data_IF_461610348783
#
_entry.id   IF_461610348783
#
_cell.length_a   1.000
_cell.length_b   1.000
_cell.length_c   1.000
_cell.angle_alpha   90.00
_cell.angle_beta   90.00
_cell.angle_gamma   90.00
#
_symmetry.space_group_name_H-M   'P 1'
#
loop_
_entity.id
_entity.type
_entity.pdbx_description
1 polymer ?
#
# COMPACT_ATOMS: atom_id res chain seq x y z
N UNK A 1 75.16 -0.60 -28.30
CA UNK A 1 75.38 -0.95 -26.86
C UNK A 1 74.00 -0.29 -26.05
N UNK A 2 74.07 -1.52 -25.06
CA UNK A 2 72.61 -1.04 -24.53
C UNK A 2 71.02 -0.99 -25.19
N UNK A 3 69.97 -1.47 -25.02
CA UNK A 3 69.75 -3.04 -24.23
C UNK A 3 68.14 -3.06 -24.30
N UNK A 4 67.85 -4.44 -24.47
CA UNK A 4 65.87 -5.14 -24.29
C UNK A 4 65.73 -4.74 -23.17
N UNK A 5 64.40 -4.73 -22.87
CA UNK A 5 63.88 -5.31 -21.74
C UNK A 5 62.72 -4.70 -21.30
N UNK A 6 61.39 -4.47 -21.17
CA UNK A 6 59.99 -5.47 -21.32
C UNK A 6 58.98 -5.33 -20.87
N UNK A 7 58.01 -5.71 -21.39
CA UNK A 7 56.49 -5.73 -21.11
C UNK A 7 56.08 -5.18 -19.66
N UNK A 8 55.49 -3.97 -19.16
CA UNK A 8 55.10 -3.88 -18.37
C UNK A 8 53.33 -3.66 -18.29
N UNK A 9 52.63 -4.76 -17.57
CA UNK A 9 51.33 -4.76 -18.27
C UNK A 9 50.36 -4.03 -18.09
N UNK A 10 49.01 -3.78 -19.19
CA UNK A 10 47.60 -3.10 -18.55
C UNK A 10 47.22 -1.99 -17.54
N UNK A 11 47.33 -0.87 -18.36
CA UNK A 11 46.81 0.07 -17.29
C UNK A 11 45.21 -0.76 -17.13
N UNK A 12 45.09 -0.97 -15.56
CA UNK A 12 43.82 -1.29 -14.63
C UNK A 12 43.49 -0.49 -15.00
N UNK A 13 42.23 -0.70 -16.34
CA UNK A 13 41.01 0.39 -16.26
C UNK A 13 39.86 -0.69 -14.96
N UNK A 14 40.31 0.17 -13.65
CA UNK A 14 39.04 -0.36 -12.79
C UNK A 14 37.59 0.64 -13.21
N UNK A 15 36.78 0.07 -14.21
CA UNK A 15 35.67 0.31 -14.47
C UNK A 15 35.04 0.36 -13.09
N UNK A 16 35.17 0.88 -12.12
CA UNK A 16 33.81 0.84 -11.45
C UNK A 16 32.45 1.20 -12.60
N UNK A 17 31.58 0.26 -12.38
CA UNK A 17 30.48 0.13 -13.20
C UNK A 17 29.71 0.79 -11.78
N UNK A 18 29.58 1.96 -12.66
CA UNK A 18 28.50 3.19 -12.00
C UNK A 18 27.45 2.33 -11.59
N UNK A 19 27.63 2.49 -10.41
CA UNK A 19 25.81 2.39 -9.08
C UNK A 19 25.67 3.10 -9.40
N UNK A 20 24.36 3.67 -10.36
CA UNK A 20 23.45 4.96 -10.45
C UNK A 20 23.05 4.62 -8.93
N UNK A 21 23.15 5.39 -7.93
CA UNK A 21 21.92 5.52 -6.37
C UNK A 21 21.19 6.26 -7.38
N UNK A 22 20.31 5.43 -7.36
CA UNK A 22 18.85 5.93 -7.44
C UNK A 22 18.25 5.90 -6.21
N UNK A 23 19.00 7.57 -5.32
CA UNK A 23 17.51 7.53 -4.07
C UNK A 23 15.97 7.51 -4.54
N UNK A 24 15.21 6.37 -4.65
CA UNK A 24 13.79 6.32 -4.79
C UNK A 24 13.29 7.39 -3.26
N UNK A 25 13.27 8.54 -3.75
CA UNK A 25 12.49 9.33 -2.37
C UNK A 25 11.18 8.73 -2.19
N UNK A 26 11.34 8.31 -1.02
CA UNK A 26 10.31 8.05 -0.09
C UNK A 26 8.96 8.78 -0.14
N UNK A 27 7.60 7.83 -0.08
CA UNK A 27 6.57 8.84 -0.43
C UNK A 27 5.92 8.32 0.18
N UNK A 28 5.14 9.02 1.32
CA UNK A 28 4.26 8.36 2.47
C UNK A 28 3.00 8.04 1.42
N UNK A 29 2.61 7.36 1.80
CA UNK A 29 1.02 6.98 1.32
C UNK A 29 -0.54 7.88 2.40
N UNK A 30 -1.01 8.14 0.74
CA UNK A 30 -2.49 8.07 1.21
C UNK A 30 -3.96 7.46 1.59
N UNK A 31 -4.84 7.43 2.36
CA UNK A 31 -5.50 6.71 3.01
C UNK A 31 -7.02 7.11 2.61
N UNK A 32 -7.44 6.28 1.95
CA UNK A 32 -9.25 6.69 1.44
C UNK A 32 -9.94 5.38 1.94
N UNK A 33 -11.17 6.04 2.74
CA UNK A 33 -11.89 5.10 2.92
C UNK A 33 -13.24 5.07 1.79
N UNK A 34 -14.22 4.13 1.02
CA UNK A 34 -15.14 4.31 0.35
C UNK A 34 -15.83 2.95 0.71
N UNK A 35 -17.28 3.72 1.46
CA UNK A 35 -18.33 2.79 1.73
C UNK A 35 -19.54 3.24 1.10
N UNK A 36 -20.35 2.65 0.86
CA UNK A 36 -21.62 3.05 0.71
C UNK A 36 -23.18 3.24 1.99
N UNK A 37 -23.89 4.61 1.35
CA UNK A 37 -24.83 4.80 1.95
C UNK A 37 -25.73 3.41 2.58
N UNK A 38 -26.07 3.61 3.81
CA UNK A 38 -27.70 2.71 4.48
C UNK A 38 -28.30 2.41 3.32
N UNK A 39 -28.45 3.43 2.29
CA UNK A 39 -29.85 3.43 1.31
C UNK A 39 -29.53 2.48 0.19
N UNK A 40 -27.86 2.32 0.16
CA UNK A 40 -27.49 1.41 -1.25
C UNK A 40 -27.23 -0.27 -0.48
N UNK A 41 -27.14 -0.74 0.79
CA UNK A 41 -27.26 -1.69 0.62
C UNK A 41 -27.90 -2.62 -0.26
N UNK A 42 -27.20 -3.30 -1.21
CA UNK A 42 -27.81 -4.49 -1.87
C UNK A 42 -27.94 -5.75 -1.18
N UNK A 43 -28.68 -6.16 -1.75
CA UNK A 43 -29.19 -7.66 -1.08
C UNK A 43 -27.95 -8.57 -1.32
N UNK A 44 -26.75 -8.47 -2.21
CA UNK A 44 -25.68 -9.04 -2.86
C UNK A 44 -24.26 -8.60 -1.78
N UNK A 45 -24.72 -7.91 -0.37
CA UNK A 45 -23.66 -7.64 0.35
C UNK A 45 -23.41 -6.42 0.15
N UNK A 46 -22.54 -6.01 1.19
CA UNK A 46 -21.80 -4.53 1.64
C UNK A 46 -20.71 -4.24 1.50
N UNK A 47 -19.54 -3.44 0.02
CA UNK A 47 -18.16 -3.36 0.49
C UNK A 47 -17.85 -2.53 0.97
N UNK A 48 -16.78 -2.76 1.52
CA UNK A 48 -16.37 -1.50 1.93
C UNK A 48 -14.50 -1.22 1.12
N UNK A 49 -13.91 -0.84 0.64
CA UNK A 49 -12.93 -0.02 0.08
C UNK A 49 -11.97 0.57 0.41
N UNK A 50 -10.54 0.17 1.00
CA UNK A 50 -9.52 0.64 1.48
C UNK A 50 -8.68 1.32 0.44
N UNK A 51 -8.03 2.21 0.19
CA UNK A 51 -7.31 2.23 -0.82
C UNK A 51 -6.10 3.21 -0.26
N UNK A 52 -4.90 2.51 -0.35
CA UNK A 52 -3.61 3.57 -0.28
C UNK A 52 -3.19 3.64 -1.73
N UNK A 53 -2.78 5.12 -1.63
CA UNK A 53 -1.75 5.75 -2.48
C UNK A 53 -1.01 6.41 -2.68
N UNK A 54 -0.20 6.35 -3.72
CA UNK A 54 0.86 7.78 -3.89
C UNK A 54 2.12 7.44 -3.12
N UNK A 55 2.23 6.01 -2.26
CA UNK A 55 3.73 5.66 -1.72
C UNK A 55 4.64 5.09 -2.38
N UNK A 56 6.02 4.87 -1.88
CA UNK A 56 7.10 4.39 -2.28
C UNK A 56 8.01 4.33 -1.03
N UNK A 57 8.81 3.28 -0.84
CA UNK A 57 8.59 2.31 -1.90
C UNK A 57 7.86 1.08 -1.97
N UNK A 58 7.56 0.04 -2.82
CA UNK A 58 6.41 -0.99 -2.66
C UNK A 58 6.57 -1.45 -1.21
N UNK A 59 5.11 -1.88 -0.59
CA UNK A 59 4.28 -2.73 0.86
C UNK A 59 3.93 -2.28 1.38
N UNK A 60 2.53 -1.21 1.05
CA UNK A 60 1.82 -1.25 2.34
C UNK A 60 1.51 -2.08 2.26
N UNK A 61 0.99 -2.13 4.16
CA UNK A 61 -0.35 -2.95 4.68
C UNK A 61 -1.51 -2.43 5.16
N UNK A 62 -2.31 -3.52 4.71
CA UNK A 62 -3.95 -2.67 4.79
C UNK A 62 -4.52 -3.64 5.85
N UNK A 63 -5.02 -3.64 6.76
CA UNK A 63 -5.85 -4.28 7.79
C UNK A 63 -7.00 -3.61 8.30
N UNK A 64 -7.89 -4.56 8.79
CA UNK A 64 -9.34 -4.56 9.26
C UNK A 64 -9.28 -4.29 10.55
N UNK A 65 -10.16 -3.57 11.34
CA UNK A 65 -11.06 -3.78 12.84
C UNK A 65 -12.32 -3.27 12.45
N UNK A 66 -13.56 -4.04 13.10
CA UNK A 66 -14.66 -4.15 13.22
C UNK A 66 -15.11 -3.78 14.97
N UNK A 67 -15.74 -2.75 15.22
CA UNK A 67 -15.45 -2.37 16.49
C UNK A 67 -14.25 -2.20 17.36
N UNK A 68 -13.02 -2.30 17.43
CA UNK A 68 -11.71 -2.22 17.47
C UNK A 68 -11.08 -3.83 17.14
N UNK A 69 -12.22 -4.78 17.11
CA UNK A 69 -11.65 -6.20 17.13
C UNK A 69 -11.09 -6.43 15.73
N UNK A 70 -10.17 -7.11 15.19
CA UNK A 70 -9.36 -7.61 14.17
C UNK A 70 -10.12 -8.06 13.16
N UNK A 71 -10.43 -8.03 11.85
CA UNK A 71 -10.79 -8.62 10.84
C UNK A 71 -9.78 -9.45 10.12
N UNK A 72 -10.06 -10.52 9.87
CA UNK A 72 -9.46 -11.89 8.72
C UNK A 72 -10.39 -12.37 8.23
N UNK A 73 -9.54 -13.40 7.35
CA UNK A 73 -10.13 -14.50 6.62
C UNK A 73 -10.91 -14.37 5.75
N UNK A 74 -11.92 -14.93 5.51
CA UNK A 74 -12.49 -15.05 4.01
C UNK A 74 -13.28 -13.50 3.50
N UNK A 75 -13.61 -12.92 4.82
CA UNK A 75 -14.04 -11.41 4.41
C UNK A 75 -13.52 -10.85 4.03
N UNK A 76 -12.23 -10.77 4.33
CA UNK A 76 -11.19 -9.30 3.73
C UNK A 76 -10.49 -9.93 2.56
N UNK A 77 -10.63 -8.95 1.08
CA UNK A 77 -9.51 -9.46 -0.12
C UNK A 77 -8.95 -8.42 -0.07
N UNK A 78 -7.60 -8.62 -0.02
CA UNK A 78 -6.16 -7.60 -0.19
C UNK A 78 -5.77 -7.98 -1.58
N UNK A 79 -6.20 -6.55 -2.24
CA UNK A 79 -5.43 -6.92 -4.02
C UNK A 79 -3.92 -6.42 -3.52
N UNK A 80 -3.40 -7.09 -4.86
CA UNK A 80 -1.35 -6.52 -5.15
C UNK A 80 -1.23 -5.38 -4.84
N UNK A 81 0.10 -4.77 -4.76
CA UNK A 81 0.32 -3.30 -4.79
C UNK A 81 0.50 -3.46 -6.30
N UNK A 82 0.06 -1.83 -6.78
CA UNK A 82 0.30 -2.00 -8.61
C UNK A 82 1.28 -0.75 -8.73
N UNK A 83 1.57 -0.43 -9.31
CA UNK A 83 2.94 0.55 -9.95
C UNK A 83 1.97 1.78 -10.96
N UNK A 84 1.98 2.77 -10.06
CA UNK A 84 0.95 3.90 -11.42
C UNK A 84 2.07 4.26 -12.17
N UNK A 85 1.76 5.56 -13.07
CA UNK A 85 1.93 6.07 -13.95
C UNK A 85 3.16 7.27 -13.68
N UNK A 86 2.68 8.00 -12.88
CA UNK A 86 3.95 8.55 -11.75
C UNK A 86 4.87 8.25 -11.22
N UNK A 87 4.95 6.81 -11.17
CA UNK A 87 5.85 5.25 -10.92
C UNK A 87 5.59 5.78 -9.16
N UNK A 88 4.47 5.68 -8.45
CA UNK A 88 4.36 5.78 -6.80
C UNK A 88 3.11 4.02 -7.18
N UNK A 89 2.94 4.06 -5.86
CA UNK A 89 2.52 2.77 -5.94
C UNK A 89 1.37 2.84 -5.10
N UNK A 90 -0.02 2.28 -5.58
CA UNK A 90 -1.34 1.98 -4.53
C UNK A 90 -1.33 0.59 -4.94
N UNK A 91 -2.37 0.23 -3.28
CA UNK A 91 -2.78 -0.83 -2.94
C UNK A 91 -4.42 -0.94 -2.50
N UNK A 92 -5.37 -1.72 -2.42
CA UNK A 92 -6.42 -1.70 -1.89
C UNK A 92 -6.78 -2.91 -1.25
N UNK A 93 -8.00 -3.18 -0.31
CA UNK A 93 -8.20 -4.09 0.64
C UNK A 93 -9.67 -3.78 0.67
N UNK A 94 -10.92 -5.00 0.55
CA UNK A 94 -12.33 -4.54 0.38
C UNK A 94 -12.31 -5.51 1.81
N UNK A 95 -13.23 -4.93 2.43
CA UNK A 95 -13.98 -5.87 3.01
C UNK A 95 -15.35 -5.78 3.24
N UNK A 96 -15.99 -7.03 3.16
CA UNK A 96 -17.30 -8.14 2.27
C UNK A 96 -18.37 -8.07 3.84
N UNK A 97 -18.89 -7.92 3.56
CA UNK A 97 -20.45 -7.66 5.12
C UNK A 97 -21.60 -8.23 4.76
N UNK A 98 -22.53 -8.47 5.60
CA UNK A 98 -23.88 -8.41 5.01
C UNK A 98 -24.53 -7.84 5.37
N UNK A 99 -25.32 -7.15 4.83
CA UNK A 99 -26.13 -5.96 5.39
C UNK A 99 -26.59 -5.69 6.40
N UNK A 100 -27.16 -6.63 6.97
CA UNK A 100 -27.58 -6.39 8.50
C UNK A 100 -26.03 -6.27 9.70
N UNK A 101 -25.22 -6.71 9.36
CA UNK A 101 -23.42 -5.97 9.85
C UNK A 101 -23.04 -4.78 9.40
N UNK A 102 -23.27 -4.36 8.63
CA UNK A 102 -23.77 -2.59 8.20
C UNK A 102 -24.48 -2.09 8.93
N UNK A 103 -25.43 -2.24 8.74
CA UNK A 103 -26.76 -1.70 9.24
C UNK A 103 -26.75 -1.59 10.91
N UNK A 104 -26.00 -2.54 11.47
CA UNK A 104 -26.21 -2.38 13.31
C UNK A 104 -25.48 -1.71 13.60
N UNK A 105 -25.04 -0.37 13.40
CA UNK A 105 -24.41 0.92 13.67
C UNK A 105 -23.19 0.79 14.52
N UNK A 106 -22.06 -0.43 13.42
CA UNK A 106 -21.17 -1.16 13.57
C UNK A 106 -20.25 0.41 12.83
N UNK A 107 -18.64 0.08 13.63
CA UNK A 107 -17.71 0.61 13.15
C UNK A 107 -16.48 0.13 12.59
N UNK A 108 -16.57 0.02 11.23
CA UNK A 108 -15.58 -0.16 10.19
C UNK A 108 -14.34 0.26 10.22
N UNK A 109 -13.24 -0.27 10.25
CA UNK A 109 -11.89 1.08 10.54
C UNK A 109 -10.62 0.30 9.89
N UNK A 110 -10.52 0.58 8.27
CA UNK A 110 -9.44 0.14 7.66
C UNK A 110 -7.78 1.35 8.34
N UNK A 111 -7.07 0.15 8.86
CA UNK A 111 -5.61 0.68 9.25
C UNK A 111 -4.67 0.09 7.82
N UNK A 112 -3.91 1.91 7.74
CA UNK A 112 -2.55 1.36 6.58
C UNK A 112 -1.73 1.97 7.55
N UNK A 113 -0.19 0.89 7.31
CA UNK A 113 1.20 1.10 7.79
C UNK A 113 2.36 0.86 6.22
N UNK A 114 3.08 1.77 6.62
CA UNK A 114 3.92 1.82 5.85
C UNK A 114 5.31 2.12 6.27
N UNK A 115 6.26 1.89 5.56
CA UNK A 115 7.92 2.66 6.34
C UNK A 115 8.52 4.33 5.80
N UNK A 116 7.52 4.99 5.30
CA UNK A 116 7.14 5.99 4.89
C UNK A 116 6.43 6.72 5.54
N UNK A 117 5.46 6.06 6.78
CA UNK A 117 4.94 7.00 7.39
C UNK A 117 5.72 7.02 8.63
N UNK A 118 5.25 7.91 9.71
CA UNK A 118 6.04 8.44 11.28
C UNK A 118 4.83 7.55 11.80
N UNK A 119 4.07 7.64 12.22
CA UNK A 119 2.78 6.74 12.75
C UNK A 119 1.78 5.79 11.76
N UNK A 120 0.73 4.62 11.99
CA UNK A 120 -0.03 4.43 11.60
C UNK A 120 -1.19 5.26 11.04
N UNK A 121 -2.04 5.14 10.00
CA UNK A 121 -3.16 5.97 9.00
C UNK A 121 -4.02 4.90 9.47
N UNK A 122 -5.22 5.56 10.02
CA UNK A 122 -6.78 4.99 9.99
C UNK A 122 -7.59 5.71 9.22
N UNK A 123 -8.82 5.18 9.00
CA UNK A 123 -10.11 5.76 8.57
C UNK A 123 -11.35 5.02 9.16
N UNK A 124 -12.20 5.31 9.24
CA UNK A 124 -13.82 4.94 9.72
C UNK A 124 -14.70 5.24 8.81
N UNK A 125 -15.05 4.07 8.66
CA UNK A 125 -17.11 4.13 7.98
C UNK A 125 -18.06 3.70 9.02
N UNK A 126 -19.14 3.75 9.25
CA UNK A 126 -20.65 2.82 9.42
C UNK A 126 -21.49 3.42 8.39
N UNK A 127 -22.53 2.22 8.47
CA UNK A 127 -23.83 3.20 7.87
C UNK A 127 -24.72 4.65 7.68
N UNK A 128 -24.51 5.22 9.36
CA UNK A 128 -25.20 6.29 9.74
C UNK A 128 -24.01 7.49 9.38
N UNK A 129 -23.04 7.49 8.72
CA UNK A 129 -21.96 8.24 8.88
C UNK A 129 -21.85 8.80 7.11
N UNK A 130 -22.64 7.95 6.55
CA UNK A 130 -22.96 7.91 5.09
C UNK A 130 -24.24 8.20 4.58
N UNK A 131 -24.76 8.58 5.42
CA UNK A 131 -26.17 8.89 4.60
C UNK A 131 -26.60 9.89 4.61
#
# INVERSE_FOLDING_TARGET
MMTLNTFALTAIVLTLSGTELTFDTSSPPSLVLLAPSQSLSSADGVRVVCLAQGFRPDGATLSWSDNGNAVTGAEVQTGSSQRQSDGTFSQNSVLQLSPERWNSGRTYTCHLNHPALTAPLSQSASAEKCS
#
